data_IF_028525500553
#
_entry.id   IF_028525500553
#
_cell.length_a   1.000
_cell.length_b   1.000
_cell.length_c   1.000
_cell.angle_alpha   90.00
_cell.angle_beta   90.00
_cell.angle_gamma   90.00
#
_symmetry.space_group_name_H-M   'P 1'
#
loop_
_entity.id
_entity.type
_entity.pdbx_description
1 polymer ?
#
# COMPACT_ATOMS: atom_id res chain seq x y z
N UNK A 1 -22.09 -16.19 -13.03
CA UNK A 1 -21.33 -17.76 -11.66
C UNK A 1 -22.07 -17.27 -10.42
N UNK A 2 -23.33 -17.50 -9.65
CA UNK A 2 -23.99 -17.29 -8.81
C UNK A 2 -23.10 -17.98 -7.41
N UNK A 3 -22.01 -18.50 -7.47
CA UNK A 3 -21.28 -19.25 -6.72
C UNK A 3 -20.57 -18.32 -5.72
N UNK A 4 -20.49 -18.84 -4.29
CA UNK A 4 -19.64 -18.71 -3.19
C UNK A 4 -17.71 -19.05 -4.05
N UNK A 5 -17.14 -18.11 -3.66
CA UNK A 5 -15.56 -18.80 -4.14
C UNK A 5 -15.39 -19.90 -2.89
N UNK A 6 -14.55 -20.86 -3.65
CA UNK A 6 -13.97 -21.69 -3.10
C UNK A 6 -12.60 -20.88 -2.20
N UNK A 7 -12.59 -21.79 -0.68
CA UNK A 7 -11.73 -21.73 -0.08
C UNK A 7 -10.30 -21.43 -0.91
N UNK A 8 -9.47 -22.28 -1.97
CA UNK A 8 -8.70 -22.09 -2.52
C UNK A 8 -8.80 -20.76 -3.62
N UNK A 9 -9.96 -20.77 -3.90
CA UNK A 9 -9.85 -19.01 -4.71
C UNK A 9 -9.74 -18.09 -3.30
N UNK A 10 -10.20 -17.80 -2.66
CA UNK A 10 -9.72 -16.91 -1.26
C UNK A 10 -8.26 -16.97 -1.00
N UNK A 11 -7.90 -17.75 -1.01
CA UNK A 11 -6.44 -18.46 -0.90
C UNK A 11 -5.49 -17.39 -1.64
N UNK A 12 -5.80 -18.09 -2.97
CA UNK A 12 -5.16 -17.72 -4.32
C UNK A 12 -5.10 -15.95 -4.36
N UNK A 13 -6.48 -15.16 -4.18
CA UNK A 13 -6.53 -13.94 -4.04
C UNK A 13 -5.81 -13.34 -2.77
N UNK A 14 -5.29 -14.15 -1.83
CA UNK A 14 -4.79 -13.52 -0.77
C UNK A 14 -3.16 -13.38 -1.20
N UNK A 15 -3.04 -14.50 -1.58
CA UNK A 15 -1.35 -14.49 -2.27
C UNK A 15 -1.15 -13.33 -3.21
N UNK A 16 -2.35 -13.20 -4.24
CA UNK A 16 -1.94 -11.92 -5.17
C UNK A 16 -1.90 -10.89 -5.04
N UNK A 17 -3.05 -10.68 -3.85
CA UNK A 17 -3.05 -9.44 -2.79
C UNK A 17 -1.57 -8.93 -2.27
N UNK A 18 -1.31 -10.08 -1.52
CA UNK A 18 -0.11 -10.13 -0.98
C UNK A 18 1.23 -9.46 -1.69
N UNK A 19 1.69 -10.12 -3.00
CA UNK A 19 2.55 -10.07 -3.86
C UNK A 19 2.18 -8.13 -4.34
N UNK A 20 0.98 -8.01 -4.73
CA UNK A 20 0.57 -6.96 -5.25
C UNK A 20 1.25 -5.75 -4.19
N UNK A 21 0.98 -5.68 -3.10
CA UNK A 21 1.18 -5.13 -1.96
C UNK A 21 2.49 -5.02 -1.62
N UNK A 22 3.71 -6.33 -1.70
CA UNK A 22 5.36 -6.61 -1.47
C UNK A 22 5.28 -5.63 -2.54
N UNK A 23 5.08 -5.50 -4.00
CA UNK A 23 5.98 -5.26 -4.90
C UNK A 23 5.57 -3.96 -5.01
N UNK A 24 4.49 -2.49 -4.33
CA UNK A 24 4.59 -1.18 -4.84
C UNK A 24 5.61 -1.17 -2.97
N UNK A 25 5.57 -1.81 -2.07
CA UNK A 25 6.33 -1.34 -0.64
C UNK A 25 7.47 -1.62 -0.68
N UNK A 26 7.77 -2.31 -1.42
CA UNK A 26 9.43 -3.03 -1.46
C UNK A 26 10.01 -3.42 -2.87
N UNK A 27 9.64 -3.72 -3.86
CA UNK A 27 10.53 -3.65 -5.10
C UNK A 27 10.73 -2.43 -5.38
N UNK A 28 9.19 -1.45 -5.32
CA UNK A 28 9.47 0.16 -5.77
C UNK A 28 10.31 0.92 -5.16
N UNK A 29 10.03 0.84 -4.10
CA UNK A 29 11.08 1.55 -2.96
C UNK A 29 12.62 1.08 -2.81
N UNK A 30 12.84 -0.39 -3.19
CA UNK A 30 14.52 -0.50 -3.59
C UNK A 30 14.71 -0.80 -2.38
N UNK A 31 13.67 -1.45 -1.16
CA UNK A 31 14.47 -2.31 0.12
C UNK A 31 14.19 -3.74 -0.05
N UNK A 32 13.29 -4.25 -0.81
CA UNK A 32 13.73 -5.74 -1.55
C UNK A 32 14.22 -5.86 -2.51
N UNK A 33 14.48 -4.91 -3.21
CA UNK A 33 15.44 -5.04 -4.86
C UNK A 33 16.24 -5.93 -4.23
N UNK A 34 16.98 -6.61 -5.49
CA UNK A 34 18.51 -7.61 -5.56
C UNK A 34 19.41 -6.24 -5.62
N UNK A 35 19.89 -5.91 -4.25
CA UNK A 35 20.71 -5.03 -4.25
C UNK A 35 22.15 -6.13 -4.16
N UNK A 36 22.69 -6.76 -4.70
CA UNK A 36 23.80 -7.68 -4.45
C UNK A 36 22.92 -8.68 -5.79
N UNK A 37 23.77 -8.90 -7.20
CA UNK A 37 23.42 -10.31 -7.78
C UNK A 37 24.61 -11.30 -7.48
N UNK A 38 24.92 -11.44 -6.36
CA UNK A 38 25.46 -12.61 -5.91
C UNK A 38 24.46 -13.63 -5.61
N UNK A 39 24.69 -15.28 -6.75
CA UNK A 39 24.12 -16.20 -6.11
C UNK A 39 23.31 -15.97 -5.03
N UNK A 40 24.02 -16.11 -3.65
CA UNK A 40 23.97 -16.22 -2.23
C UNK A 40 22.85 -15.37 -1.76
N UNK A 41 23.02 -14.03 -1.89
CA UNK A 41 22.11 -12.80 -1.81
C UNK A 41 21.03 -12.79 -2.27
N UNK A 42 20.84 -13.01 -3.70
CA UNK A 42 19.93 -13.55 -4.30
C UNK A 42 18.76 -14.32 -3.57
N UNK A 43 19.77 -15.90 -3.58
CA UNK A 43 18.50 -16.33 -2.55
C UNK A 43 18.11 -16.13 -1.35
N UNK A 44 18.97 -15.73 -0.66
CA UNK A 44 19.19 -15.19 0.89
C UNK A 44 17.75 -14.39 0.88
N UNK A 45 17.47 -13.43 -0.41
CA UNK A 45 16.76 -11.89 -0.68
C UNK A 45 15.20 -12.78 -0.82
N UNK A 46 15.30 -13.74 -1.27
CA UNK A 46 14.12 -14.40 -2.40
C UNK A 46 13.36 -15.16 -0.93
N UNK A 47 14.50 -16.25 0.10
CA UNK A 47 13.61 -16.74 0.80
C UNK A 47 12.75 -15.82 1.98
N UNK A 48 13.98 -14.80 2.40
CA UNK A 48 13.78 -13.19 2.79
C UNK A 48 12.25 -12.98 3.01
N UNK A 49 12.24 -12.84 1.36
CA UNK A 49 10.58 -12.23 1.28
C UNK A 49 10.00 -13.05 1.10
N UNK A 50 9.45 -14.51 0.70
CA UNK A 50 8.88 -15.12 0.78
C UNK A 50 8.58 -16.05 2.00
N UNK A 51 9.18 -15.68 3.41
CA UNK A 51 8.88 -15.60 4.50
C UNK A 51 8.34 -14.87 5.27
N UNK A 52 8.86 -13.94 5.27
CA UNK A 52 8.98 -12.24 6.06
C UNK A 52 8.26 -11.49 5.29
N UNK A 53 8.41 -10.61 4.15
CA UNK A 53 8.07 -9.30 3.82
C UNK A 53 6.63 -9.74 3.34
N UNK A 54 6.53 -11.00 1.95
CA UNK A 54 5.32 -10.95 1.67
C UNK A 54 4.18 -10.99 2.36
N UNK A 55 4.57 -12.08 3.55
CA UNK A 55 3.56 -12.84 4.37
C UNK A 55 3.14 -11.28 5.45
N UNK A 56 4.62 -10.42 5.70
CA UNK A 56 4.41 -8.94 6.80
C UNK A 56 3.36 -8.31 5.81
N UNK A 57 3.28 -7.87 4.79
CA UNK A 57 2.69 -7.25 3.76
C UNK A 57 1.05 -7.65 3.69
N UNK A 58 1.48 -8.53 3.38
CA UNK A 58 -0.40 -9.20 3.12
C UNK A 58 -1.27 -9.34 3.96
N UNK A 59 -0.35 -10.14 4.78
CA UNK A 59 -1.09 -10.38 6.30
C UNK A 59 -2.53 -9.05 6.92
N UNK A 60 -1.28 -7.67 6.73
CA UNK A 60 -1.66 -6.44 6.97
C UNK A 60 -2.66 -5.67 6.00
N UNK A 61 -2.32 -6.45 4.73
CA UNK A 61 -3.50 -6.14 3.58
C UNK A 61 -4.52 -6.20 3.82
N UNK A 62 -4.43 -7.43 3.81
CA UNK A 62 -5.76 -8.59 4.22
C UNK A 62 -6.75 -8.32 5.16
N UNK A 63 -6.31 -7.98 6.45
CA UNK A 63 -6.93 -8.00 8.18
C UNK A 63 -7.59 -6.69 7.94
N UNK A 64 -6.74 -5.52 7.48
CA UNK A 64 -7.25 -4.11 7.31
C UNK A 64 -8.40 -4.21 6.30
N UNK A 65 -7.88 -4.65 4.74
CA UNK A 65 -8.77 -4.46 4.31
C UNK A 65 -10.16 -5.16 4.56
N UNK A 66 -10.03 -6.53 5.30
CA UNK A 66 -11.08 -6.82 5.54
C UNK A 66 -12.22 -6.15 6.75
N UNK A 67 -11.22 -5.19 7.56
CA UNK A 67 -12.15 -4.73 8.58
C UNK A 67 -13.00 -3.78 7.82
N UNK A 68 -11.87 -2.86 6.80
CA UNK A 68 -12.59 -1.73 6.22
C UNK A 68 -13.66 -2.50 5.47
N UNK A 69 -13.85 -3.46 4.64
CA UNK A 69 -14.87 -4.18 3.34
C UNK A 69 -16.11 -4.35 4.41
N UNK A 70 -15.93 -4.92 5.49
CA UNK A 70 -16.71 -5.77 6.10
C UNK A 70 -17.29 -4.28 6.92
N UNK A 71 -16.71 -3.48 7.58
CA UNK A 71 -17.58 -2.51 8.47
C UNK A 71 -18.26 -1.08 7.55
N UNK A 72 -17.64 -1.25 6.51
CA UNK A 72 -17.38 0.30 6.00
C UNK A 72 -17.15 0.00 4.31
N UNK A 73 -17.42 1.40 3.79
CA UNK A 73 -17.18 1.44 2.20
C UNK A 73 -15.31 1.95 2.10
N UNK A 74 -14.91 1.15 1.00
CA UNK A 74 -13.31 1.50 0.98
C UNK A 74 -13.38 3.14 0.27
N UNK A 75 -13.44 3.88 0.97
CA UNK A 75 -13.14 5.14 0.74
C UNK A 75 -12.12 5.79 1.04
N UNK A 76 -11.14 6.27 0.30
CA UNK A 76 -9.95 7.24 -0.05
C UNK A 76 -9.56 7.59 1.82
N UNK A 77 -10.41 8.56 2.45
CA UNK A 77 -10.41 8.45 3.75
C UNK A 77 -10.05 7.09 4.71
N UNK A 78 -11.08 6.74 4.81
CA UNK A 78 -11.23 5.39 5.57
C UNK A 78 -10.26 4.75 4.94
N UNK A 79 -9.60 4.30 4.26
CA UNK A 79 -8.14 3.46 3.62
C UNK A 79 -7.41 4.38 4.34
N UNK A 80 -7.09 4.98 4.31
CA UNK A 80 -5.76 6.15 4.26
C UNK A 80 -5.82 5.48 6.36
N UNK A 81 -6.49 6.02 7.15
CA UNK A 81 -6.30 5.53 8.50
C UNK A 81 -6.06 4.28 8.38
N UNK A 82 -6.49 3.19 7.72
CA UNK A 82 -6.36 1.45 7.43
C UNK A 82 -4.73 1.48 7.53
N UNK A 83 -3.86 2.34 6.10
CA UNK A 83 -3.29 2.46 5.66
C UNK A 83 -1.70 3.27 7.11
N UNK A 84 -2.14 4.01 7.77
CA UNK A 84 -1.73 4.31 8.82
C UNK A 84 -1.29 3.78 9.63
N UNK A 85 -2.55 2.74 10.37
CA UNK A 85 -2.64 1.74 10.73
C UNK A 85 -1.32 0.29 10.74
N UNK A 86 -1.72 0.34 9.25
CA UNK A 86 -0.08 -0.62 8.53
C UNK A 86 0.98 -0.07 8.64
N UNK A 87 1.42 1.43 8.79
CA UNK A 87 2.83 1.87 8.31
C UNK A 87 2.98 1.87 10.46
N UNK A 88 1.95 2.09 11.06
CA UNK A 88 2.79 1.55 12.67
C UNK A 88 3.39 0.20 13.08
N UNK A 89 3.40 -0.77 11.98
CA UNK A 89 4.05 -2.15 12.14
C UNK A 89 5.51 -1.60 12.03
N UNK A 90 6.17 -0.83 11.36
CA UNK A 90 7.65 -0.12 11.42
C UNK A 90 8.09 -0.06 12.66
N UNK A 91 7.15 0.47 13.60
CA UNK A 91 8.03 0.28 15.30
C UNK A 91 8.40 -0.65 15.57
N UNK A 92 7.65 -1.98 15.60
CA UNK A 92 7.67 -2.72 16.12
C UNK A 92 8.56 -3.89 15.16
N UNK A 93 8.68 -4.14 13.82
CA UNK A 93 9.35 -5.10 13.06
C UNK A 93 10.21 -4.68 12.93
N UNK A 94 10.55 -2.92 12.11
CA UNK A 94 12.23 -2.82 11.57
C UNK A 94 12.71 -1.36 12.73
N UNK A 95 11.78 -1.26 13.93
CA UNK A 95 12.18 -0.37 14.76
C UNK A 95 12.23 1.28 14.24
N UNK A 96 12.54 1.42 13.10
CA UNK A 96 13.05 2.33 12.13
C UNK A 96 12.16 4.17 13.15
N UNK A 97 10.87 3.79 13.26
CA UNK A 97 10.20 4.88 13.94
C UNK A 97 10.86 5.25 15.41
N UNK A 98 12.03 4.20 15.90
CA UNK A 98 12.53 4.68 17.23
C UNK A 98 14.33 4.94 17.12
N UNK A 99 14.59 4.27 15.62
CA UNK A 99 16.01 4.55 15.84
C UNK A 99 16.22 5.25 14.66
N UNK A 100 15.36 5.62 13.27
CA UNK A 100 15.70 6.39 12.10
C UNK A 100 16.01 5.14 11.16
N UNK A 101 16.36 5.73 9.36
CA UNK A 101 16.72 4.82 8.78
C UNK A 101 18.46 4.70 9.09
N UNK A 102 19.35 5.28 9.98
CA UNK A 102 20.41 5.78 9.68
C UNK A 102 21.05 7.10 10.89
N UNK A 103 22.40 6.77 10.65
CA UNK A 103 23.33 7.88 11.90
C UNK A 103 22.73 8.91 11.85
N UNK A 104 22.46 9.65 10.40
CA UNK A 104 21.82 10.72 9.96
C UNK A 104 20.71 11.33 10.31
N UNK A 105 19.97 10.21 10.71
CA UNK A 105 18.18 10.59 11.52
C UNK A 105 18.70 11.36 12.64
N UNK A 106 18.37 12.69 12.28
CA UNK A 106 18.51 14.03 13.43
C UNK A 106 17.59 14.56 14.10
N UNK A 107 16.29 14.39 13.47
CA UNK A 107 15.31 14.70 14.67
C UNK A 107 14.11 13.69 15.19
N UNK A 108 14.30 13.84 16.48
CA UNK A 108 13.63 13.09 16.99
C UNK A 108 12.49 13.98 18.30
N UNK A 109 11.08 13.21 18.22
CA UNK A 109 10.46 13.85 19.12
C UNK A 109 9.41 12.86 19.75
N UNK A 110 9.30 12.58 21.09
CA UNK A 110 8.76 11.86 22.14
C UNK A 110 9.67 10.66 21.77
N UNK A 111 10.87 10.47 21.42
CA UNK A 111 11.81 9.69 21.28
C UNK A 111 11.12 8.73 20.04
N UNK A 112 10.83 8.99 18.93
CA UNK A 112 10.39 8.53 17.35
C UNK A 112 11.09 9.14 16.41
N UNK A 113 11.88 9.07 15.67
CA UNK A 113 12.12 9.82 13.84
C UNK A 113 11.07 10.36 13.24
N UNK A 114 10.84 11.65 13.47
CA UNK A 114 10.07 12.72 13.05
C UNK A 114 9.95 12.21 11.64
N UNK A 115 10.93 12.66 10.68
CA UNK A 115 10.69 12.64 9.17
C UNK A 115 10.87 10.98 9.14
N UNK A 116 10.98 10.12 9.57
CA UNK A 116 10.38 8.76 9.30
C UNK A 116 9.38 8.34 9.36
N UNK A 117 9.09 8.72 10.54
CA UNK A 117 7.64 8.66 10.88
C UNK A 117 6.51 8.76 9.90
N UNK A 118 6.59 10.43 9.61
CA UNK A 118 6.12 11.59 8.69
C UNK A 118 6.05 10.80 7.40
N UNK A 119 7.05 10.14 6.68
CA UNK A 119 6.95 9.65 5.32
C UNK A 119 6.09 8.22 5.29
N UNK A 120 6.41 7.42 6.12
CA UNK A 120 5.89 5.95 6.35
C UNK A 120 4.61 6.05 6.97
N UNK A 121 4.10 6.87 7.74
CA UNK A 121 2.78 6.67 8.27
C UNK A 121 1.79 7.98 7.23
N UNK A 122 2.28 9.23 7.19
CA UNK A 122 1.70 9.89 5.74
C UNK A 122 1.59 9.28 4.25
N UNK A 123 2.67 8.67 4.05
CA UNK A 123 2.83 8.60 2.86
C UNK A 123 2.91 7.22 2.34
N UNK A 124 4.13 6.31 2.40
CA UNK A 124 4.55 5.08 2.02
C UNK A 124 3.67 3.83 1.81
N UNK A 125 3.63 3.62 3.48
CA UNK A 125 2.83 2.77 3.80
C UNK A 125 1.42 2.90 3.40
N UNK A 126 0.37 3.97 3.88
CA UNK A 126 -0.53 4.40 3.53
C UNK A 126 -1.08 3.98 2.00
N UNK A 127 -0.44 4.86 1.48
CA UNK A 127 -0.51 4.64 -0.46
C UNK A 127 -0.06 3.27 -0.89
N UNK A 128 1.51 3.17 -0.97
CA UNK A 128 2.17 2.26 -1.60
C UNK A 128 2.01 0.97 -1.04
N UNK A 129 1.60 0.78 0.06
CA UNK A 129 1.76 -0.60 0.45
C UNK A 129 -0.03 -1.27 1.16
N UNK A 130 -0.76 -0.25 1.05
CA UNK A 130 -2.36 -0.41 1.10
C UNK A 130 -2.81 0.08 0.16
N UNK A 131 -3.50 1.56 -0.11
CA UNK A 131 -4.63 1.98 -1.01
C UNK A 131 -4.24 1.70 -2.40
N UNK A 132 -3.17 1.85 -2.73
CA UNK A 132 -2.85 1.93 -4.50
C UNK A 132 -2.67 -0.04 -4.71
N UNK A 133 -1.83 -1.03 -3.86
CA UNK A 133 -2.09 -2.10 -3.45
C UNK A 133 -3.38 -3.11 -3.71
N UNK A 134 -4.64 -2.24 -2.84
CA UNK A 134 -5.82 -2.81 -3.06
C UNK A 134 -6.91 -2.09 -4.04
N UNK A 135 -6.60 -0.60 -5.10
CA UNK A 135 -6.92 -0.57 -5.95
C UNK A 135 -6.58 -1.19 -7.47
N UNK A 136 -5.09 -1.64 -7.25
CA UNK A 136 -4.75 -2.38 -8.79
C UNK A 136 -4.84 -3.53 -8.60
N UNK A 137 -5.39 -4.72 -6.96
CA UNK A 137 -5.72 -5.92 -7.08
C UNK A 137 -6.90 -5.51 -7.50
N UNK A 138 -7.94 -4.84 -7.06
CA UNK A 138 -9.00 -4.56 -7.09
C UNK A 138 -9.97 -4.49 -8.70
N UNK A 139 -9.12 -3.68 -9.23
CA UNK A 139 -8.72 -3.39 -10.74
C UNK A 139 -8.42 -4.49 -11.61
N UNK A 140 -7.60 -5.25 -11.08
CA UNK A 140 -7.37 -6.26 -12.30
C UNK A 140 -7.50 -7.39 -11.76
N UNK A 141 -8.19 -7.71 -10.78
CA UNK A 141 -8.21 -9.32 -10.06
C UNK A 141 -9.66 -9.39 -9.97
N UNK A 142 -10.75 -8.35 -9.66
CA UNK A 142 -11.58 -8.41 -9.30
C UNK A 142 -12.74 -7.80 -10.29
N UNK A 143 -14.21 -8.30 -10.38
CA UNK A 143 -15.16 -7.14 -11.26
C UNK A 143 -15.86 -5.89 -10.15
N UNK A 144 -15.19 -5.65 -9.42
CA UNK A 144 -15.67 -4.56 -8.16
C UNK A 144 -14.79 -3.52 -8.06
N UNK A 145 -15.29 -2.57 -8.17
CA UNK A 145 -14.31 -0.49 -8.57
C UNK A 145 -14.92 0.09 -7.17
N UNK A 146 -15.19 -0.99 -6.06
CA UNK A 146 -15.45 -0.03 -4.61
C UNK A 146 -14.40 1.14 -4.10
N UNK A 147 -12.86 0.63 -4.30
CA UNK A 147 -11.67 1.41 -4.06
C UNK A 147 -12.00 2.55 -4.96
N UNK A 148 -11.94 2.80 -6.27
CA UNK A 148 -12.30 3.79 -7.18
C UNK A 148 -13.18 4.55 -6.97
N UNK A 149 -14.26 3.80 -6.64
CA UNK A 149 -15.71 4.68 -6.28
C UNK A 149 -15.96 5.35 -5.44
N UNK A 150 -15.13 4.88 -4.18
CA UNK A 150 -14.76 5.39 -2.77
C UNK A 150 -13.69 6.76 -2.96
N UNK A 151 -13.25 7.36 -4.06
CA UNK A 151 -12.25 8.13 -4.21
C UNK A 151 -13.15 9.54 -4.58
N UNK A 152 -12.81 10.90 -3.84
CA UNK A 152 -13.36 12.24 -3.99
C UNK A 152 -13.40 12.31 -5.51
N UNK A 153 -14.08 13.16 -5.79
CA UNK A 153 -14.40 13.74 -6.77
C UNK A 153 -13.51 14.34 -7.74
N UNK A 154 -12.27 15.35 -7.54
CA UNK A 154 -11.36 15.53 -7.78
C UNK A 154 -10.09 15.02 -8.49
N UNK A 155 -10.32 13.45 -7.70
CA UNK A 155 -9.71 12.46 -8.02
C UNK A 155 -10.22 11.42 -8.58
N UNK A 156 -11.54 11.14 -9.08
CA UNK A 156 -12.08 10.47 -9.73
C UNK A 156 -12.12 11.61 -11.09
N UNK A 157 -12.02 12.46 -11.32
CA UNK A 157 -11.85 13.36 -12.63
C UNK A 157 -10.70 12.90 -13.49
N UNK A 158 -9.31 12.51 -12.78
CA UNK A 158 -8.57 12.09 -13.06
C UNK A 158 -8.69 10.53 -14.17
N UNK A 159 -9.53 9.73 -13.85
CA UNK A 159 -10.44 8.37 -14.29
C UNK A 159 -11.35 8.74 -15.12
N UNK A 160 -11.79 10.06 -15.56
CA UNK A 160 -13.08 10.36 -16.02
C UNK A 160 -13.61 9.48 -17.25
N UNK A 161 -12.57 9.67 -18.39
CA UNK A 161 -12.28 9.48 -19.30
C UNK A 161 -10.70 8.36 -20.08
N UNK A 162 -11.09 7.49 -21.01
CA UNK A 162 -9.57 6.61 -21.31
C UNK A 162 -8.67 7.38 -21.64
N UNK A 163 -8.34 8.31 -22.49
CA UNK A 163 -6.98 9.13 -22.36
C UNK A 163 -6.28 9.64 -21.09
N UNK A 164 -7.12 10.16 -20.14
CA UNK A 164 -6.83 10.69 -18.90
C UNK A 164 -6.41 9.38 -18.18
N UNK A 165 -7.44 8.01 -18.03
CA UNK A 165 -6.71 7.21 -17.43
C UNK A 165 -5.34 6.70 -17.64
N UNK A 166 -5.54 6.59 -19.00
CA UNK A 166 -4.30 5.65 -19.45
C UNK A 166 -3.15 6.90 -19.28
N UNK A 167 -2.87 8.01 -19.09
CA UNK A 167 -1.97 8.99 -18.99
C UNK A 167 -1.90 8.72 -17.35
N UNK A 168 -2.59 8.80 -16.48
CA UNK A 168 -2.76 8.21 -14.81
C UNK A 168 -1.51 7.13 -14.98
N UNK A 169 -2.07 6.13 -15.37
CA UNK A 169 -1.47 4.42 -15.51
C UNK A 169 -0.06 4.87 -16.00
N UNK A 170 0.53 5.91 -17.07
CA UNK A 170 1.69 6.20 -17.72
C UNK A 170 2.16 7.03 -16.34
N UNK A 171 1.85 7.84 -15.86
CA UNK A 171 2.74 8.62 -15.09
C UNK A 171 2.71 8.00 -13.89
N UNK A 172 1.91 7.45 -13.19
CA UNK A 172 1.99 6.44 -12.16
C UNK A 172 3.72 5.28 -12.15
N UNK A 173 2.99 4.70 -13.65
CA UNK A 173 4.38 3.43 -13.37
C UNK A 173 5.65 4.61 -13.85
N UNK A 174 5.86 5.57 -14.27
CA UNK A 174 6.85 6.43 -14.74
C UNK A 174 7.30 6.62 -13.39
N UNK A 175 6.65 6.85 -12.26
CA UNK A 175 6.74 7.65 -10.95
C UNK A 175 7.42 6.26 -10.06
N UNK A 176 6.71 4.65 -10.51
CA UNK A 176 7.27 3.70 -9.82
C UNK A 176 8.80 3.24 -10.47
N UNK A 177 8.84 3.88 -11.73
CA UNK A 177 10.19 3.29 -12.47
C UNK A 177 11.32 4.47 -11.77
N UNK A 178 10.93 5.66 -11.24
CA UNK A 178 11.84 6.73 -10.65
C UNK A 178 12.33 6.15 -9.47
N UNK A 179 11.29 5.70 -8.99
CA UNK A 179 11.52 5.18 -7.25
C UNK A 179 12.66 3.94 -7.58
N UNK A 180 12.22 3.00 -7.77
CA UNK A 180 12.76 1.81 -7.80
C UNK A 180 14.76 1.92 -8.67
N UNK A 181 14.73 2.61 -9.53
CA UNK A 181 15.61 3.44 -10.41
C UNK A 181 16.28 4.31 -9.35
N UNK A 182 16.20 5.05 -8.82
CA UNK A 182 16.39 6.07 -7.62
C UNK A 182 17.63 5.12 -6.74
N UNK A 183 16.70 4.34 -6.09
CA UNK A 183 17.23 3.44 -5.02
C UNK A 183 17.99 2.41 -6.04
N UNK A 184 17.88 1.95 -6.86
CA UNK A 184 18.76 0.78 -7.84
C UNK A 184 20.64 1.07 -7.14
N UNK A 185 20.78 -0.12 -6.73
CA UNK A 185 22.80 0.45 -7.17
C UNK A 185 23.47 0.39 -8.97
N UNK A 186 22.73 0.02 -9.54
CA UNK A 186 22.60 -0.05 -11.13
C UNK A 186 21.86 -0.42 -11.92
N UNK A 187 21.85 0.31 -13.35
CA UNK A 187 20.90 -0.22 -14.20
C UNK A 187 20.53 -2.10 -14.48
N UNK A 188 21.71 -3.27 -13.96
CA UNK A 188 21.18 -4.28 -14.47
C UNK A 188 20.69 -4.97 -13.00
N UNK A 189 20.54 -4.17 -11.94
CA UNK A 189 19.99 -4.66 -10.76
C UNK A 189 18.45 -3.92 -10.51
N UNK A 190 18.30 -2.69 -11.31
CA UNK A 190 16.75 -2.05 -11.46
C UNK A 190 15.97 -3.11 -12.62
N UNK A 191 17.09 -3.40 -13.56
CA UNK A 191 16.56 -4.22 -14.45
C UNK A 191 15.70 -5.68 -14.04
N UNK A 192 16.68 -6.17 -13.68
CA UNK A 192 16.58 -7.37 -13.02
C UNK A 192 15.47 -7.40 -11.99
N UNK A 193 15.27 -6.51 -10.89
CA UNK A 193 14.38 -6.56 -9.71
C UNK A 193 12.89 -6.40 -10.62
N UNK A 194 12.63 -5.38 -11.52
CA UNK A 194 11.69 -4.95 -12.60
C UNK A 194 11.19 -6.80 -13.21
N UNK A 195 12.01 -6.78 -13.82
CA UNK A 195 11.95 -8.26 -14.66
C UNK A 195 11.18 -9.56 -14.07
N UNK A 196 11.87 -9.25 -12.66
CA UNK A 196 11.60 -10.79 -11.96
C UNK A 196 10.00 -10.54 -11.43
N UNK A 197 9.60 -9.04 -11.35
CA UNK A 197 8.57 -9.01 -10.73
C UNK A 197 7.18 -9.16 -11.73
N UNK A 198 7.80 -9.34 -13.16
CA UNK A 198 7.29 -9.31 -14.50
C UNK A 198 7.05 -10.58 -14.48
N UNK A 199 7.79 -11.42 -14.42
CA UNK A 199 7.90 -12.78 -14.88
C UNK A 199 6.88 -13.68 -13.48
N UNK A 200 7.02 -12.98 -12.20
CA UNK A 200 6.07 -13.25 -10.80
C UNK A 200 4.70 -13.34 -11.18
N UNK A 201 4.48 -12.15 -11.65
CA UNK A 201 2.89 -11.54 -11.90
C UNK A 201 2.39 -11.98 -13.27
N UNK A 202 3.09 -12.03 -14.04
CA UNK A 202 2.48 -12.17 -15.18
C UNK A 202 1.67 -14.07 -15.43
N UNK A 203 2.30 -15.29 -15.04
CA UNK A 203 2.01 -16.18 -14.90
C UNK A 203 0.90 -16.74 -13.98
N UNK A 204 1.10 -16.20 -12.99
CA UNK A 204 0.07 -16.25 -11.61
C UNK A 204 -0.93 -15.26 -11.99
N UNK A 205 -1.06 -14.03 -12.72
CA UNK A 205 -2.39 -13.85 -13.03
C UNK A 205 -3.20 -13.97 -14.17
N UNK A 206 -2.21 -14.65 -15.30
CA UNK A 206 -2.84 -15.69 -16.47
C UNK A 206 -3.47 -16.90 -15.48
N UNK A 207 -3.03 -17.63 -14.75
CA UNK A 207 -3.86 -18.60 -13.94
C UNK A 207 -4.92 -18.38 -13.17
N UNK A 208 -4.76 -17.02 -12.71
CA UNK A 208 -5.79 -16.64 -11.74
C UNK A 208 -7.21 -16.13 -12.94
N UNK A 209 -6.78 -15.35 -14.23
CA UNK A 209 -8.11 -15.43 -14.64
C UNK A 209 -8.76 -16.40 -15.43
N UNK A 210 -7.80 -17.34 -15.70
CA UNK A 210 -8.02 -18.43 -16.39
C UNK A 210 -9.23 -19.48 -15.20
N UNK A 211 -8.74 -19.22 -14.26
CA UNK A 211 -9.54 -19.73 -12.83
C UNK A 211 -11.05 -19.24 -12.84
N UNK A 212 -11.33 -18.25 -13.68
CA UNK A 212 -12.40 -17.57 -13.47
C UNK A 212 -12.47 -16.38 -12.13
N UNK A 213 -11.04 -16.14 -11.59
CA UNK A 213 -11.07 -15.30 -9.58
C UNK A 213 -11.48 -14.13 -10.46
N UNK A 214 -11.78 -13.81 -11.53
CA UNK A 214 -11.97 -11.81 -12.09
C UNK A 214 -13.21 -11.90 -11.86
N UNK A 215 -14.49 -12.59 -11.81
CA UNK A 215 -15.84 -12.90 -11.67
C UNK A 215 -16.16 -12.39 -10.17
N UNK A 216 -15.67 -12.62 -9.68
CA UNK A 216 -15.95 -12.49 -8.06
C UNK A 216 -15.89 -10.86 -7.67
N UNK A 217 -16.67 -10.51 -6.38
CA UNK A 217 -16.05 -9.32 -6.20
C UNK A 217 -14.83 -8.80 -4.91
N UNK A 218 -14.31 -8.00 -4.69
CA UNK A 218 -13.21 -8.25 -3.35
C UNK A 218 -13.72 -8.43 -2.15
N UNK A 219 -15.56 -8.36 -1.96
CA UNK A 219 -15.99 -8.75 -1.07
C UNK A 219 -16.04 -10.42 -0.56
N UNK A 220 -16.53 -10.95 -1.27
CA UNK A 220 -16.59 -12.33 -1.77
C UNK A 220 -15.17 -13.19 -1.57
N UNK A 221 -13.98 -12.01 -1.57
CA UNK A 221 -12.45 -12.55 -1.76
C UNK A 221 -12.07 -12.56 -0.26
N UNK A 222 -12.94 -11.67 0.21
CA UNK A 222 -12.17 -11.31 1.58
C UNK A 222 -12.55 -12.68 2.39
N UNK A 223 -11.59 -12.78 3.74
CA UNK A 223 -11.65 -14.04 4.70
C UNK A 223 -12.98 -13.80 5.32
N UNK A 224 -13.22 -14.85 5.89
CA UNK A 224 -14.44 -15.09 7.09
C UNK A 224 -13.88 -14.53 8.12
N UNK A 225 -15.06 -14.39 9.06
CA UNK A 225 -14.41 -14.02 10.69
C UNK A 225 -13.73 -14.98 11.13
N UNK A 226 -13.87 -16.82 10.41
CA UNK A 226 -12.97 -17.45 11.50
C UNK A 226 -11.04 -17.66 10.47
N UNK A 227 -11.42 -17.57 9.30
CA UNK A 227 -10.62 -17.01 8.57
C UNK A 227 -9.34 -16.29 9.07
N UNK A 228 -9.90 -15.04 9.38
CA UNK A 228 -8.98 -13.92 10.07
C UNK A 228 -8.58 -13.76 10.96
N UNK A 229 -9.39 -14.73 11.89
CA UNK A 229 -8.86 -15.09 13.39
C UNK A 229 -8.12 -16.27 12.88
N UNK A 230 -7.93 -17.23 12.03
CA UNK A 230 -6.30 -17.87 11.83
C UNK A 230 -5.20 -17.10 10.88
N UNK A 231 -5.61 -15.95 10.38
CA UNK A 231 -4.84 -15.08 9.79
C UNK A 231 -3.69 -14.18 10.32
N UNK A 232 -4.56 -13.83 11.77
CA UNK A 232 -4.15 -13.14 12.81
C UNK A 232 -2.93 -14.14 13.60
N UNK A 233 -2.93 -14.95 13.65
CA UNK A 233 -1.91 -15.64 13.97
C UNK A 233 -0.37 -15.42 13.65
N UNK A 234 -0.18 -16.36 11.96
CA UNK A 234 1.11 -15.60 11.24
C UNK A 234 1.46 -14.63 11.72
N UNK A 235 0.61 -13.46 11.36
CA UNK A 235 0.57 -11.95 11.52
C UNK A 235 1.10 -11.52 12.99
N UNK A 236 0.66 -12.08 14.31
CA UNK A 236 1.26 -12.14 15.73
C UNK A 236 2.98 -12.78 15.87
N UNK A 237 2.87 -13.80 15.09
CA UNK A 237 4.22 -14.29 14.98
C UNK A 237 5.07 -13.77 14.67
N UNK A 238 4.86 -13.40 13.65
CA UNK A 238 5.55 -11.85 12.86
C UNK A 238 6.12 -10.97 13.75
N UNK A 239 4.94 -10.26 14.30
CA UNK A 239 5.37 -9.08 15.47
C UNK A 239 6.46 -9.80 16.42
N UNK A 240 5.88 -11.13 16.75
CA UNK A 240 6.47 -11.69 18.23
C UNK A 240 8.35 -12.19 18.04
N UNK A 241 8.19 -12.36 16.27
CA UNK A 241 9.86 -13.14 16.12
C UNK A 241 10.56 -11.98 15.60
N UNK A 242 10.08 -10.98 14.93
CA UNK A 242 10.55 -9.60 14.56
C UNK A 242 10.74 -9.07 15.79
N UNK A 243 10.17 -8.60 16.42
CA UNK A 243 9.77 -7.73 17.39
C UNK A 243 10.92 -8.33 18.88
N UNK A 244 11.07 -9.20 18.96
CA UNK A 244 12.50 -9.42 19.89
C UNK A 244 13.26 -9.70 19.41
N UNK A 245 13.36 -10.54 17.78
CA UNK A 245 14.65 -11.14 17.13
C UNK A 245 15.11 -9.48 16.42
N UNK A 246 14.74 -8.74 16.25
CA UNK A 246 15.48 -7.15 15.23
C UNK A 246 15.60 -6.32 16.98
N UNK A 247 16.30 -5.98 16.89
CA UNK A 247 17.22 -4.67 17.64
C UNK A 247 16.03 -4.36 18.89
N UNK A 248 15.72 -5.58 19.80
CA UNK A 248 15.13 -5.67 21.26
C UNK A 248 15.61 -4.78 21.96
N UNK A 249 16.91 -4.30 21.97
CA UNK A 249 17.16 -3.19 23.80
C UNK A 249 16.46 -1.91 23.00
N UNK A 250 15.37 -1.64 21.80
CA UNK A 250 14.81 -0.63 21.81
C UNK A 250 13.61 -0.54 22.40
N UNK A 251 13.43 -1.79 22.88
CA UNK A 251 11.63 -1.91 23.42
C UNK A 251 11.58 -1.55 24.71
N UNK A 252 12.75 -1.60 25.42
CA UNK A 252 13.12 -1.29 26.85
C UNK A 252 12.21 -0.17 27.46
N UNK A 253 12.36 1.00 26.55
CA UNK A 253 11.96 2.26 26.72
C UNK A 253 10.78 2.74 26.61
N UNK A 254 9.98 2.68 27.97
CA UNK A 254 8.73 3.30 28.22
C UNK A 254 8.34 4.12 26.90
N UNK A 255 8.94 5.39 26.82
CA UNK A 255 8.27 6.56 26.47
C UNK A 255 7.89 6.19 25.18
N UNK A 256 9.13 5.54 24.13
CA UNK A 256 8.57 6.06 22.28
C UNK A 256 7.75 4.75 22.14
N UNK A 257 7.52 3.91 23.10
CA UNK A 257 6.41 3.25 23.29
C UNK A 257 5.38 3.58 23.30
N UNK A 258 5.07 4.32 24.44
CA UNK A 258 3.53 4.99 24.59
C UNK A 258 3.49 6.37 23.53
N UNK A 259 4.41 6.84 23.23
CA UNK A 259 4.31 7.81 21.79
C UNK A 259 4.08 6.93 20.86
N UNK A 260 3.72 5.73 20.47
CA UNK A 260 3.71 4.23 19.37
C UNK A 260 2.15 4.39 19.84
N UNK A 261 1.87 3.96 20.74
CA UNK A 261 0.73 3.25 21.47
C UNK A 261 -0.79 4.68 21.15
N UNK A 262 0.10 5.74 21.36
CA UNK A 262 -1.05 7.02 21.23
C UNK A 262 -1.36 6.92 19.73
N UNK A 263 -0.28 6.82 18.75
CA UNK A 263 -0.54 6.79 17.52
C UNK A 263 -1.31 5.86 17.01
N UNK A 264 -1.04 4.57 17.34
CA UNK A 264 -1.74 3.44 17.02
C UNK A 264 -3.84 4.01 17.83
N UNK A 265 -3.74 4.50 19.11
CA UNK A 265 -4.53 4.56 19.77
C UNK A 265 -5.64 6.01 19.05
N UNK A 266 -4.86 6.94 17.94
CA UNK A 266 -5.63 7.66 17.59
C UNK A 266 -5.87 7.48 16.06
N UNK A 267 -4.89 6.46 15.22
CA UNK A 267 -5.31 5.52 14.01
C UNK A 267 -6.17 4.86 13.84
N UNK A 268 -7.08 4.12 15.15
CA UNK A 268 -7.37 3.12 15.50
C UNK A 268 -8.93 4.19 15.59
N UNK A 269 -9.03 5.07 16.36
CA UNK A 269 -10.14 6.01 17.12
C UNK A 269 -10.56 6.71 15.43
N UNK A 270 -9.76 7.34 14.82
CA UNK A 270 -10.26 8.24 13.15
C UNK A 270 -10.82 7.06 12.35
N UNK A 271 -10.10 5.85 12.42
CA UNK A 271 -10.53 4.75 11.46
C UNK A 271 -12.20 4.41 12.16
N UNK A 272 -11.97 4.11 13.38
CA UNK A 272 -13.75 3.86 13.98
C UNK A 272 -14.62 4.96 13.38
N UNK A 273 -14.05 6.47 13.67
CA UNK A 273 -15.12 7.50 13.29
C UNK A 273 -14.85 7.65 12.27
N UNK A 274 -14.24 7.05 11.08
CA UNK A 274 -14.58 7.50 9.60
C UNK A 274 -15.49 6.00 9.23
N UNK A 275 -15.34 4.89 9.75
CA UNK A 275 -16.49 3.59 9.07
C UNK A 275 -17.57 3.75 9.90
N UNK A 276 -17.86 4.25 10.97
CA UNK A 276 -19.30 4.62 11.36
C UNK A 276 -20.24 5.23 10.27
N UNK A 277 -20.07 6.28 9.88
CA UNK A 277 -20.79 7.24 8.70
C UNK A 277 -20.53 6.91 7.59
N UNK A 278 -19.44 5.96 7.20
CA UNK A 278 -20.22 5.58 5.88
C UNK A 278 -20.70 4.41 5.09
N UNK A 279 -21.65 3.65 6.33
CA UNK A 279 -22.87 2.57 6.11
C UNK A 279 -23.77 3.79 5.29
N UNK A 280 -23.76 4.57 5.32
CA UNK A 280 -25.46 5.57 5.49
C UNK A 280 -25.22 6.00 3.66
N UNK A 281 -24.02 5.66 3.32
CA UNK A 281 -23.98 6.48 1.86
C UNK A 281 -23.56 5.64 0.79
N UNK A 282 -24.82 4.93 0.11
CA UNK A 282 -24.42 4.21 -1.14
C UNK A 282 -23.46 5.40 -2.53
N UNK A 283 -22.62 4.42 -2.57
CA UNK A 283 -21.27 5.05 -3.73
C UNK A 283 -21.86 4.45 -5.05
N UNK A 284 -21.92 5.34 -5.93
CA UNK A 284 -22.59 4.86 -7.35
C UNK A 284 -21.51 4.56 -8.11
N UNK A 285 -21.86 3.32 -9.00
CA UNK A 285 -20.56 2.63 -9.20
C UNK A 285 -19.86 3.38 -10.57
N UNK A 286 -18.52 3.04 -9.90
CA UNK A 286 -17.32 3.90 -11.22
C UNK A 286 -17.35 2.87 -11.68
N UNK A 287 -16.88 3.02 -13.66
CA UNK A 287 -16.37 2.21 -14.26
C UNK A 287 -14.99 2.93 -14.26
N UNK A 288 -13.91 2.15 -14.61
CA UNK A 288 -12.47 2.10 -14.88
C UNK A 288 -12.33 2.50 -16.25
N UNK A 289 -12.04 3.56 -16.86
CA UNK A 289 -12.38 3.68 -18.19
C UNK A 289 -11.38 2.96 -19.11
N UNK A 290 -10.01 2.52 -18.77
CA UNK A 290 -9.17 1.86 -19.04
C UNK A 290 -9.16 0.54 -18.87
N UNK A 291 -9.24 -0.75 -20.12
CA UNK A 291 -9.43 -1.88 -20.12
C UNK A 291 -8.35 -2.48 -20.02
N UNK A 292 -7.14 -2.95 -19.13
CA UNK A 292 -6.37 -3.51 -19.07
C UNK A 292 -5.80 -5.23 -19.93
N UNK A 293 -5.50 -4.34 -20.99
CA UNK A 293 -5.12 -5.38 -22.30
C UNK A 293 -4.33 -6.03 -22.03
N UNK A 294 -3.52 -7.24 -22.86
CA UNK A 294 -1.86 -7.78 -22.72
C UNK A 294 -1.28 -6.93 -23.15
N UNK A 295 -1.39 -5.70 -24.21
CA UNK A 295 -0.67 -5.23 -24.63
C UNK A 295 0.13 -4.52 -23.69
N UNK A 296 -1.36 -3.51 -23.09
CA UNK A 296 -1.15 -2.44 -22.10
C UNK A 296 -0.51 -2.99 -20.66
N UNK A 297 -0.73 -4.01 -20.40
CA UNK A 297 -0.03 -4.94 -19.21
C UNK A 297 1.69 -4.76 -19.59
N UNK A 298 1.53 -5.39 -20.48
CA UNK A 298 3.45 -5.92 -21.14
C UNK A 298 4.60 -4.17 -21.80
N UNK A 299 3.20 -3.06 -21.98
CA UNK A 299 3.94 -1.90 -22.23
C UNK A 299 4.14 -1.15 -21.05
N UNK A 300 3.44 -1.24 -19.75
CA UNK A 300 3.17 -0.38 -18.45
C UNK A 300 4.41 -1.09 -17.83
N UNK A 301 5.18 -2.44 -17.83
CA UNK A 301 6.13 -2.89 -17.72
C UNK A 301 7.18 -2.49 -17.98
N UNK A 302 7.47 -2.68 -19.35
CA UNK A 302 8.68 -1.71 -20.41
C UNK A 302 8.75 -0.60 -20.15
N UNK A 303 7.63 0.02 -19.62
CA UNK A 303 8.00 1.55 -19.29
C UNK A 303 8.49 1.59 -17.60
N UNK A 304 7.87 0.69 -17.13
CA UNK A 304 9.08 0.57 -15.55
C UNK A 304 9.90 0.36 -15.61
N UNK A 305 10.61 -0.92 -16.61
CA UNK A 305 12.04 -1.50 -16.64
C UNK A 305 13.22 -0.36 -17.13
N UNK A 306 12.23 0.91 -18.66
CA UNK A 306 12.83 1.38 -19.10
C UNK A 306 13.17 2.90 -18.23
N UNK A 307 12.03 3.27 -17.42
CA UNK A 307 12.50 4.18 -16.90
C UNK A 307 13.66 3.92 -15.53
N UNK A 308 13.39 2.58 -14.92
CA UNK A 308 14.59 2.46 -13.92
C UNK A 308 15.45 2.23 -14.12
N UNK A 309 16.08 1.59 -15.20
CA UNK A 309 17.10 1.64 -16.09
C UNK A 309 17.88 3.12 -16.29
N UNK A 310 17.08 3.61 -16.71
CA UNK A 310 17.88 5.19 -17.18
C UNK A 310 17.66 5.94 -15.83
N UNK A 311 16.73 5.57 -15.13
CA UNK A 311 16.75 7.04 -13.36
C UNK A 311 18.65 6.41 -12.33
N UNK A 312 18.31 4.99 -12.77
CA UNK A 312 19.69 4.46 -11.81
C UNK A 312 21.07 5.14 -12.20
N UNK A 313 21.08 5.13 -13.44
CA UNK A 313 21.90 6.30 -14.32
C UNK A 313 22.51 7.55 -13.90
N UNK A 314 21.30 8.45 -13.41
CA UNK A 314 21.23 9.36 -12.99
C UNK A 314 22.34 9.84 -11.58
N UNK A 315 23.38 11.15 -11.80
CA UNK A 315 24.26 11.17 -10.95
C UNK A 315 23.62 11.93 -9.56
N UNK A 316 22.39 12.34 -9.88
CA UNK A 316 21.54 12.98 -8.83
C UNK A 316 20.41 12.14 -8.45
N UNK A 317 20.20 10.69 -8.52
CA UNK A 317 18.67 10.10 -8.21
C UNK A 317 18.01 10.07 -7.09
N UNK A 318 19.19 9.85 -6.01
CA UNK A 318 18.86 10.49 -4.75
C UNK A 318 17.75 11.66 -4.48
N UNK A 319 18.52 11.68 -4.84
CA UNK A 319 18.03 14.05 -4.58
C UNK A 319 16.34 13.66 -4.96
N UNK A 320 16.22 13.19 -6.02
CA UNK A 320 14.88 12.97 -7.18
C UNK A 320 13.82 11.53 -6.34
N UNK A 321 14.69 11.19 -5.52
CA UNK A 321 13.85 9.96 -4.55
C UNK A 321 13.16 11.29 -3.04
N UNK A 322 14.43 11.67 -2.91
CA UNK A 322 13.88 12.53 -1.25
C UNK A 322 13.33 13.54 -1.97
N UNK A 323 13.01 14.11 -3.09
CA UNK A 323 11.74 15.13 -3.45
C UNK A 323 10.30 14.34 -3.44
N UNK A 324 10.55 13.19 -4.51
CA UNK A 324 9.50 12.48 -4.31
C UNK A 324 8.59 12.26 -2.93
N UNK A 325 9.87 11.77 -1.68
CA UNK A 325 9.05 11.39 -0.55
C UNK A 325 8.81 12.59 0.40
N UNK A 326 8.83 13.32 -0.08
CA UNK A 326 8.83 14.78 0.73
C UNK A 326 7.53 15.09 0.02
N UNK A 327 7.45 15.35 -1.13
CA UNK A 327 6.18 15.71 -2.03
C UNK A 327 4.92 15.04 -1.40
N UNK A 328 5.15 13.36 -1.72
CA UNK A 328 4.25 12.69 -1.22
C UNK A 328 3.82 12.60 0.72
N UNK A 329 5.18 12.75 1.04
CA UNK A 329 4.79 13.61 2.90
C UNK A 329 3.53 14.39 2.52
N UNK A 330 4.10 15.58 1.84
CA UNK A 330 3.30 16.59 2.09
C UNK A 330 1.61 16.58 1.43
N UNK A 331 1.61 15.63 0.47
CA UNK A 331 0.24 15.28 -0.39
C UNK A 331 -0.25 14.45 1.23
N UNK A 332 -0.13 13.34 1.24
CA UNK A 332 -0.18 12.38 2.33
C UNK A 332 -1.19 13.16 4.13
N UNK A 333 0.24 14.37 4.12
CA UNK A 333 -0.92 15.21 5.67
C UNK A 333 -2.36 15.95 4.63
N UNK A 334 -2.26 16.13 3.99
CA UNK A 334 -2.93 16.79 3.31
C UNK A 334 -4.65 15.75 2.93
N UNK A 335 -3.76 14.79 2.59
CA UNK A 335 -5.16 13.65 2.66
C UNK A 335 -5.38 13.46 4.07
N UNK A 336 -4.39 13.49 4.84
CA UNK A 336 -4.80 13.46 6.56
C UNK A 336 -5.79 14.27 7.31
N UNK A 337 -5.00 15.63 6.46
CA UNK A 337 -6.20 16.92 7.39
C UNK A 337 -7.56 17.22 6.40
N UNK A 338 -7.90 16.70 4.93
CA UNK A 338 -8.93 16.55 4.59
C UNK A 338 -9.56 15.23 4.99
N UNK A 339 -8.91 14.27 5.47
CA UNK A 339 -10.09 13.16 6.27
C UNK A 339 -10.62 13.45 7.63
N UNK A 340 -9.24 14.10 8.11
CA UNK A 340 -10.43 15.14 9.57
C UNK A 340 -11.15 15.87 8.78
N UNK A 341 -10.90 16.72 8.18
CA UNK A 341 -12.51 17.25 7.92
C UNK A 341 -13.88 17.12 7.75
N UNK A 342 -13.50 15.81 6.79
CA UNK A 342 -14.54 14.64 6.65
C UNK A 342 -14.97 14.41 7.54
N UNK A 343 -14.25 13.90 8.60
CA UNK A 343 -14.80 13.32 10.03
C UNK A 343 -15.73 14.68 10.78
N UNK A 344 -14.85 15.43 10.60
CA UNK A 344 -15.87 16.78 10.95
C UNK A 344 -17.40 17.41 10.93
N UNK A 345 -16.69 17.08 9.64
CA UNK A 345 -18.23 17.88 8.49
C UNK A 345 -19.30 16.64 9.03
N UNK A 346 -19.16 15.49 8.71
CA UNK A 346 -20.19 13.95 9.10
C UNK A 346 -20.28 13.80 10.67
N UNK A 347 -19.87 14.58 11.58
CA UNK A 347 -20.13 14.76 13.05
C UNK A 347 -20.93 15.62 13.19
N UNK A 348 -21.44 16.74 12.16
CA UNK A 348 -22.31 17.33 12.39
C UNK A 348 -21.98 18.75 13.56
N UNK A 349 -20.31 18.99 13.54
CA UNK A 349 -19.96 19.46 14.32
C UNK A 349 -19.27 20.95 13.40
N UNK A 350 -19.63 20.88 12.51
CA UNK A 350 -19.93 21.96 11.53
C UNK A 350 -21.16 22.60 10.98
N UNK A 351 -21.45 23.24 11.34
CA UNK A 351 -22.88 23.80 10.51
C UNK A 351 -22.90 23.90 9.17
N UNK A 352 -22.87 23.69 8.29
CA UNK A 352 -22.46 23.96 6.11
C UNK A 352 -23.51 25.07 6.32
N UNK A 353 -23.63 26.39 6.67
CA UNK A 353 -23.99 27.14 6.24
C UNK A 353 -22.35 27.94 4.98
N UNK A 354 -21.85 26.64 4.32
CA UNK A 354 -20.86 26.75 3.32
C UNK A 354 -21.30 26.16 1.96
N UNK A 355 -22.66 26.24 1.54
CA UNK A 355 -23.09 25.63 0.42
C UNK A 355 -22.40 26.15 -0.98
N UNK A 356 -21.57 27.18 -0.92
CA UNK A 356 -20.74 27.79 -2.33
C UNK A 356 -19.62 27.61 -2.65
N UNK A 357 -18.98 26.99 -1.68
CA UNK A 357 -17.36 26.81 -2.60
C UNK A 357 -16.99 24.86 -3.22
N UNK A 358 -17.72 24.68 -3.05
CA UNK A 358 -17.14 23.14 -4.06
C UNK A 358 -18.52 22.47 -4.62
N UNK A 359 -19.23 23.38 -5.60
CA UNK A 359 -18.79 22.88 -6.68
C UNK A 359 -18.43 22.79 -7.88
#
# INVERSE_FOLDING_TARGET
>A
MDGTPSRWDRYFSWVMISLVSFFFAEIISGSSMLRSLEPGAVAASVIWSLIVTIPLYGLHTIVLAWVVYRYSQPRLYTLFFAGVIFGLYEAYITKVLWVGWGPDTVWFFGGVAVVETAVLLLFWHPFMAFIIPLFVSESMLTRSREVLAGLPRPLLWLFSGRKRGFAMLLAFMLYCGVNLGGQSPSPLNAIVSALLAFVVFTPLLYLYRRRGLHQYTMRQLMPTKRELAVLLVPLALIYLVMGLGFRAEVLFNLWPQAVVWLMYAAAIALLSLSMRKSKRLAIAPAGFPVRLSKELYVGLFCVLILTSAVVSMVPFRLLIVLAFLFIGTIAGAGIFVLSLIDIVKRAGLIDTATKHFIN
#
